data_IF_356458559149
#
_entry.id   IF_356458559149
#
_cell.length_a   1.000
_cell.length_b   1.000
_cell.length_c   1.000
_cell.angle_alpha   90.00
_cell.angle_beta   90.00
_cell.angle_gamma   90.00
#
_symmetry.space_group_name_H-M   'P 1'
#
loop_
_entity.id
_entity.type
_entity.pdbx_description
1 polymer ?
#
# COMPACT_ATOMS: atom_id res chain seq x y z
N UNK A 1 21.44 -18.29 56.92
CA UNK A 1 21.17 -17.33 56.38
C UNK A 1 20.91 -17.55 55.62
N UNK A 2 19.27 -17.90 54.61
CA UNK A 2 18.87 -18.64 53.15
C UNK A 2 18.26 -17.08 52.80
N UNK A 3 19.47 -16.65 51.50
CA UNK A 3 18.56 -15.06 51.05
C UNK A 3 18.02 -16.08 49.30
N UNK A 4 16.75 -15.56 49.35
CA UNK A 4 15.74 -15.93 48.42
C UNK A 4 15.95 -14.64 46.92
N UNK A 5 16.45 -15.30 46.16
CA UNK A 5 16.27 -14.13 45.07
C UNK A 5 15.24 -14.43 44.26
N UNK A 6 14.68 -13.20 44.38
CA UNK A 6 13.20 -13.20 43.33
C UNK A 6 13.24 -12.85 41.97
N UNK A 7 13.79 -13.57 41.16
CA UNK A 7 13.74 -12.87 39.83
C UNK A 7 12.05 -12.43 39.41
N UNK A 8 12.27 -11.09 38.79
CA UNK A 8 11.21 -10.44 37.88
C UNK A 8 11.69 -10.47 37.17
N UNK A 9 10.69 -11.38 36.07
CA UNK A 9 10.62 -11.81 34.60
C UNK A 9 9.38 -10.27 34.39
N UNK A 10 9.77 -9.59 33.51
CA UNK A 10 9.60 -8.57 32.77
C UNK A 10 9.37 -8.84 31.76
N UNK A 11 7.73 -9.53 31.33
CA UNK A 11 7.04 -9.99 30.13
C UNK A 11 7.02 -8.43 28.94
N UNK A 12 7.82 -8.07 28.21
CA UNK A 12 7.34 -7.27 27.44
C UNK A 12 5.81 -7.80 26.18
N UNK A 13 5.04 -7.57 26.23
CA UNK A 13 3.85 -7.90 25.58
C UNK A 13 3.50 -7.04 24.35
N UNK A 14 4.23 -7.50 23.11
CA UNK A 14 4.25 -6.88 21.79
C UNK A 14 2.80 -6.89 21.57
N UNK A 15 2.19 -5.49 21.95
CA UNK A 15 0.90 -5.95 21.15
C UNK A 15 0.75 -5.56 19.63
N UNK A 16 0.37 -6.62 19.04
CA UNK A 16 0.18 -6.68 17.78
C UNK A 16 -1.03 -6.74 17.50
N UNK A 17 -1.92 -4.90 16.98
CA UNK A 17 -3.24 -5.04 16.48
C UNK A 17 -3.71 -5.65 15.69
N UNK A 18 -4.03 -6.43 16.11
CA UNK A 18 -5.13 -7.57 15.48
C UNK A 18 -6.81 -7.41 14.73
N UNK A 19 -7.58 -6.34 14.62
CA UNK A 19 -9.03 -5.50 14.53
C UNK A 19 -8.66 -4.28 13.86
N UNK A 20 -9.86 -4.25 12.94
CA UNK A 20 -10.06 -2.57 12.40
C UNK A 20 -10.77 -2.27 13.85
N UNK A 21 -11.04 -2.47 14.58
CA UNK A 21 -12.08 -1.62 15.54
C UNK A 21 -10.83 -1.36 16.80
N UNK A 22 -10.06 -2.06 16.97
CA UNK A 22 -9.11 -0.84 17.72
C UNK A 22 -7.78 0.25 16.73
N UNK A 23 -7.64 -0.10 15.60
CA UNK A 23 -7.29 1.53 15.00
C UNK A 23 -8.14 2.62 15.17
N UNK A 24 -9.32 2.51 15.35
CA UNK A 24 -10.73 3.36 14.85
C UNK A 24 -10.36 4.37 16.17
N UNK A 25 -10.71 3.32 17.54
CA UNK A 25 -10.63 4.00 18.86
C UNK A 25 -9.24 5.06 18.76
N UNK A 26 -8.27 4.96 18.08
CA UNK A 26 -6.81 5.91 18.44
C UNK A 26 -7.10 7.32 17.33
N UNK A 27 -7.92 7.21 16.44
CA UNK A 27 -8.01 8.66 15.30
C UNK A 27 -9.85 9.22 15.38
N UNK A 28 -9.68 9.50 16.67
CA UNK A 28 -10.61 11.10 16.39
C UNK A 28 -10.04 12.12 16.02
N UNK A 29 -10.19 12.90 14.61
CA UNK A 29 -10.09 13.82 14.61
C UNK A 29 -11.13 14.38 13.70
N UNK A 30 -11.84 15.45 14.76
CA UNK A 30 -12.67 16.19 14.27
C UNK A 30 -12.55 16.68 12.84
N UNK A 31 -13.81 16.22 12.05
CA UNK A 31 -13.83 17.39 10.79
C UNK A 31 -15.13 17.65 10.34
N UNK A 32 -15.94 18.80 10.88
CA UNK A 32 -16.99 19.33 10.50
C UNK A 32 -16.56 20.74 9.54
N UNK A 33 -16.55 19.99 8.38
CA UNK A 33 -16.51 21.25 7.38
C UNK A 33 -17.66 21.13 5.55
N UNK A 34 -19.22 21.77 6.46
CA UNK A 34 -19.96 22.01 5.41
C UNK A 34 -19.68 22.50 3.95
N UNK A 35 -20.18 21.52 3.10
CA UNK A 35 -20.11 22.63 1.92
C UNK A 35 -21.65 21.76 1.48
N UNK A 36 -22.69 22.44 0.88
CA UNK A 36 -23.78 22.82 -0.11
C UNK A 36 -23.61 22.94 -1.49
N UNK A 37 -23.86 21.94 -2.13
CA UNK A 37 -24.17 22.28 -3.59
C UNK A 37 -25.50 21.19 -3.91
N UNK A 38 -26.09 22.60 -4.93
CA UNK A 38 -27.62 22.33 -5.43
C UNK A 38 -28.15 21.22 -6.20
N UNK A 39 -29.26 20.83 -6.35
CA UNK A 39 -29.45 19.76 -7.75
C UNK A 39 -30.16 21.20 -8.63
N UNK A 40 -29.53 20.22 -9.56
CA UNK A 40 -30.33 21.15 -10.60
C UNK A 40 -31.11 20.18 -11.69
N UNK A 41 -32.32 19.59 -11.49
CA UNK A 41 -33.44 18.78 -12.43
C UNK A 41 -33.37 19.04 -13.35
N UNK A 42 -33.49 18.17 -14.51
CA UNK A 42 -33.74 18.60 -15.73
C UNK A 42 -34.61 17.21 -16.44
N UNK A 43 -35.64 17.13 -16.77
CA UNK A 43 -36.30 16.30 -17.27
C UNK A 43 -36.48 16.11 -18.72
N UNK A 44 -35.80 15.04 -19.31
CA UNK A 44 -36.27 14.52 -20.61
C UNK A 44 -36.95 12.77 -20.69
N UNK A 45 -37.68 12.58 -20.75
CA UNK A 45 -38.23 11.07 -21.40
C UNK A 45 -37.53 10.81 -22.44
N UNK A 46 -36.95 9.59 -22.68
CA UNK A 46 -37.43 8.59 -24.23
C UNK A 46 -36.87 7.17 -23.89
N UNK A 47 -37.59 6.41 -23.82
CA UNK A 47 -37.39 5.17 -23.91
C UNK A 47 -37.72 4.36 -25.16
N UNK A 48 -36.95 3.99 -26.21
CA UNK A 48 -36.83 1.71 -25.67
C UNK A 48 -35.63 0.79 -26.27
N UNK A 49 -36.33 0.21 -25.67
CA UNK A 49 -35.76 -1.46 -25.98
C UNK A 49 -34.28 -1.66 -25.47
N UNK A 50 -34.77 -3.09 -24.84
CA UNK A 50 -33.62 -3.65 -24.61
C UNK A 50 -33.11 -4.45 -25.55
N UNK A 51 -31.56 -5.08 -25.93
CA UNK A 51 -31.59 -6.24 -26.34
C UNK A 51 -30.22 -6.16 -25.85
N UNK A 52 -30.07 -7.86 -25.27
CA UNK A 52 -29.75 -8.84 -24.40
C UNK A 52 -28.16 -8.91 -24.91
N UNK A 53 -27.59 -8.14 -24.24
CA UNK A 53 -25.23 -8.40 -24.53
C UNK A 53 -24.92 -8.35 -22.95
N UNK A 54 -25.52 -9.38 -22.15
CA UNK A 54 -24.69 -9.42 -20.79
C UNK A 54 -23.93 -10.16 -20.49
N UNK A 55 -23.18 -11.03 -21.46
CA UNK A 55 -22.11 -12.33 -20.32
C UNK A 55 -20.73 -11.91 -21.07
N UNK A 56 -20.29 -11.03 -22.08
CA UNK A 56 -18.94 -10.65 -21.94
C UNK A 56 -18.38 -10.10 -21.72
N UNK A 57 -18.88 -9.35 -20.97
CA UNK A 57 -17.99 -7.89 -20.33
C UNK A 57 -17.58 -8.14 -18.69
N UNK A 58 -17.91 -9.33 -18.34
CA UNK A 58 -17.08 -9.35 -16.61
C UNK A 58 -15.96 -10.72 -16.78
N UNK A 59 -16.11 -11.33 -17.93
CA UNK A 59 -14.73 -11.85 -18.05
C UNK A 59 -13.92 -11.32 -18.72
N UNK A 60 -13.97 -10.58 -19.73
CA UNK A 60 -12.84 -9.41 -20.18
C UNK A 60 -12.81 -8.58 -19.20
N UNK A 61 -13.24 -7.81 -18.63
CA UNK A 61 -13.02 -6.84 -17.24
C UNK A 61 -11.69 -7.59 -16.36
N UNK A 62 -12.52 -8.99 -15.63
CA UNK A 62 -11.47 -9.47 -14.87
C UNK A 62 -10.04 -9.77 -15.09
N UNK A 63 -9.90 -10.62 -16.48
CA UNK A 63 -8.74 -10.47 -17.00
C UNK A 63 -8.03 -9.96 -17.53
N UNK A 64 -8.25 -8.66 -17.98
CA UNK A 64 -7.46 -7.44 -18.04
C UNK A 64 -7.14 -6.79 -16.55
N UNK A 65 -7.91 -6.63 -15.78
CA UNK A 65 -7.17 -6.46 -14.74
C UNK A 65 -6.15 -7.11 -14.18
N UNK A 66 -6.46 -8.69 -14.02
CA UNK A 66 -5.01 -9.75 -13.53
C UNK A 66 -3.93 -9.69 -14.48
N UNK A 67 -3.82 -9.15 -15.63
CA UNK A 67 -2.79 -8.75 -16.37
C UNK A 67 -2.11 -7.34 -15.95
N UNK A 68 -2.52 -6.50 -15.88
CA UNK A 68 -2.43 -5.14 -15.41
C UNK A 68 -1.51 -4.79 -14.21
N UNK A 69 -2.13 -5.44 -13.02
CA UNK A 69 -1.22 -6.26 -12.37
C UNK A 69 -0.27 -6.73 -12.05
N UNK A 70 0.12 -8.02 -12.97
CA UNK A 70 1.06 -8.74 -13.22
C UNK A 70 2.18 -7.84 -13.93
N UNK A 71 2.10 -7.03 -15.25
CA UNK A 71 2.60 -6.41 -15.25
C UNK A 71 3.41 -4.58 -15.20
N UNK A 72 2.44 -4.42 -14.42
CA UNK A 72 3.27 -3.32 -12.76
C UNK A 72 4.20 -3.88 -11.96
N UNK A 73 3.89 -4.99 -11.68
CA UNK A 73 4.74 -5.94 -10.91
C UNK A 73 6.33 -5.67 -11.94
N UNK A 74 6.15 -6.07 -13.09
CA UNK A 74 7.11 -6.79 -13.78
C UNK A 74 7.98 -5.69 -14.60
N UNK A 75 7.09 -4.50 -14.61
CA UNK A 75 7.55 -2.96 -15.12
C UNK A 75 8.28 -2.71 -13.91
N UNK A 76 7.92 -2.66 -12.53
CA UNK A 76 8.91 -2.11 -11.35
C UNK A 76 9.98 -2.82 -11.29
N UNK A 77 10.45 -3.70 -11.50
CA UNK A 77 11.28 -4.59 -11.44
C UNK A 77 12.40 -4.26 -12.49
N UNK A 78 12.00 -3.67 -13.63
CA UNK A 78 13.05 -3.26 -14.55
C UNK A 78 13.38 -2.12 -13.98
N UNK A 79 13.17 -1.15 -13.02
CA UNK A 79 14.04 -0.10 -12.59
C UNK A 79 15.37 -0.78 -11.05
N UNK A 80 15.33 -2.00 -11.03
CA UNK A 80 16.27 -2.90 -9.93
C UNK A 80 17.96 -1.93 -10.83
N UNK A 81 18.34 -1.54 -9.14
CA UNK A 81 19.86 -0.51 -9.48
C UNK A 81 19.16 0.91 -9.81
N UNK A 82 18.42 1.60 -10.08
CA UNK A 82 18.35 2.74 -10.18
C UNK A 82 18.88 3.38 -8.83
N UNK A 83 19.28 4.57 -9.25
CA UNK A 83 19.66 5.50 -8.03
C UNK A 83 18.36 5.66 -6.66
N UNK A 84 18.51 6.38 -6.02
CA UNK A 84 17.85 6.78 -4.95
C UNK A 84 18.35 8.69 -5.11
N UNK A 85 16.79 9.42 -5.17
CA UNK A 85 16.89 10.69 -5.79
C UNK A 85 15.71 10.86 -4.97
N UNK A 86 15.73 12.05 -3.89
CA UNK A 86 14.76 12.69 -3.19
C UNK A 86 13.81 13.36 -4.06
N UNK A 87 12.60 13.27 -3.89
CA UNK A 87 11.55 13.92 -5.43
C UNK A 87 11.76 13.30 -6.34
N UNK A 88 12.43 12.51 -6.82
CA UNK A 88 12.42 11.46 -8.05
C UNK A 88 11.22 10.81 -8.24
N UNK A 89 11.31 10.69 -9.56
CA UNK A 89 10.37 9.83 -10.32
C UNK A 89 10.74 9.14 -11.72
N UNK A 90 11.98 9.16 -11.78
CA UNK A 90 12.59 8.91 -13.20
C UNK A 90 13.84 7.61 -13.28
N UNK A 91 14.00 7.29 -14.08
CA UNK A 91 15.12 6.28 -14.10
C UNK A 91 16.44 7.03 -14.10
N UNK A 92 16.98 8.21 -13.82
CA UNK A 92 17.67 9.18 -13.47
C UNK A 92 17.61 9.17 -12.03
N UNK A 93 16.49 8.41 -10.99
CA UNK A 93 16.41 8.55 -9.84
C UNK A 93 15.45 8.80 -9.23
N UNK A 94 15.08 7.52 -8.51
CA UNK A 94 13.47 7.71 -7.66
C UNK A 94 13.67 7.42 -6.06
N UNK A 95 12.40 8.56 -5.32
CA UNK A 95 12.39 8.21 -4.34
C UNK A 95 11.35 6.84 -4.33
N UNK A 96 10.56 7.09 -2.42
CA UNK A 96 10.23 5.37 -2.69
C UNK A 96 9.04 5.61 -3.03
N UNK A 97 8.38 6.39 -2.64
CA UNK A 97 6.86 6.81 -3.77
C UNK A 97 6.82 7.03 -5.26
N UNK A 98 7.69 7.90 -5.63
CA UNK A 98 8.05 8.11 -6.75
C UNK A 98 8.37 6.55 -7.45
N UNK A 99 8.76 6.08 -7.22
CA UNK A 99 9.05 4.68 -7.96
C UNK A 99 7.77 4.15 -7.94
N UNK A 100 6.77 4.11 -7.16
CA UNK A 100 5.80 3.68 -7.48
C UNK A 100 4.76 4.10 -8.05
N UNK A 101 4.85 5.66 -7.77
CA UNK A 101 3.42 6.84 -8.70
C UNK A 101 3.95 6.76 -9.74
N UNK A 102 5.47 6.72 -10.21
CA UNK A 102 5.27 6.58 -12.01
C UNK A 102 5.36 5.83 -12.85
N UNK A 103 5.77 4.25 -11.98
CA UNK A 103 5.59 2.99 -12.53
C UNK A 103 3.61 2.66 -12.54
N UNK A 104 2.98 3.37 -11.40
CA UNK A 104 1.40 2.83 -12.00
C UNK A 104 1.25 4.15 -12.88
N UNK A 105 2.07 5.12 -12.92
CA UNK A 105 0.96 6.66 -13.71
C UNK A 105 1.11 5.59 -15.48
N UNK A 106 2.26 4.60 -15.77
CA UNK A 106 2.42 4.31 -16.97
C UNK A 106 1.55 3.43 -17.23
N UNK A 107 0.81 2.99 -16.50
CA UNK A 107 -0.16 1.82 -16.38
C UNK A 107 -1.85 2.64 -16.28
N UNK A 108 -1.89 4.11 -16.49
CA UNK A 108 -3.19 4.76 -16.47
C UNK A 108 -3.59 4.86 -14.63
N UNK A 109 -2.61 4.37 -14.02
CA UNK A 109 -3.52 4.21 -12.49
C UNK A 109 -2.80 5.17 -12.06
N UNK A 110 -3.77 6.40 -11.65
CA UNK A 110 -3.36 7.73 -10.52
C UNK A 110 -3.19 7.45 -9.32
N UNK A 111 -2.33 7.40 -8.35
CA UNK A 111 -2.13 7.46 -6.74
C UNK A 111 -1.40 8.77 -6.79
N UNK A 112 -1.46 9.16 -4.89
CA UNK A 112 -1.41 10.07 -4.29
C UNK A 112 0.56 10.23 -4.43
N UNK A 113 1.13 11.09 -4.35
CA UNK A 113 2.74 11.66 -4.67
C UNK A 113 3.64 10.87 -3.24
N UNK A 114 3.19 11.29 -2.68
CA UNK A 114 4.01 11.20 -1.08
C UNK A 114 2.90 9.43 -0.72
N UNK A 115 3.94 8.96 0.16
CA UNK A 115 4.18 7.56 1.10
C UNK A 115 2.65 7.53 1.98
N UNK A 116 2.86 8.94 2.80
CA UNK A 116 1.55 9.28 3.49
C UNK A 116 0.40 9.35 2.87
N UNK A 117 0.06 10.08 1.90
CA UNK A 117 -1.23 9.90 1.02
C UNK A 117 -1.40 8.81 0.50
N UNK A 118 -0.49 7.91 -0.03
CA UNK A 118 -0.52 6.56 -0.66
C UNK A 118 -1.24 5.60 0.71
N UNK A 119 -0.92 5.81 1.67
CA UNK A 119 -1.37 4.80 2.79
C UNK A 119 -2.69 4.97 3.00
N UNK A 120 -3.07 6.37 3.00
CA UNK A 120 -4.64 6.71 2.80
C UNK A 120 -5.63 6.21 2.04
N UNK A 121 -5.10 5.69 0.22
CA UNK A 121 -5.53 5.31 -0.54
C UNK A 121 -5.90 4.06 -1.02
N UNK A 122 -7.29 3.73 -1.42
CA UNK A 122 -7.35 2.14 -1.64
C UNK A 122 -7.91 1.36 -0.28
N UNK A 123 -7.76 -0.17 -0.29
CA UNK A 123 -8.52 -1.10 1.14
C UNK A 123 -7.14 -1.15 1.78
N UNK A 124 -7.36 -1.47 2.66
CA UNK A 124 -6.09 -1.80 4.16
C UNK A 124 -6.76 -3.11 4.20
N UNK A 125 -5.33 -3.80 4.12
CA UNK A 125 -5.79 -5.46 4.06
C UNK A 125 -4.73 -5.92 5.36
N UNK A 126 -5.42 -7.15 5.77
CA UNK A 126 -4.59 -7.94 6.36
C UNK A 126 -3.24 -8.93 6.03
N UNK A 127 -2.45 -9.42 6.52
CA UNK A 127 -0.98 -10.18 5.71
C UNK A 127 -1.57 -10.92 5.70
N UNK A 128 -2.76 -11.97 5.68
CA UNK A 128 -3.47 -13.53 5.09
C UNK A 128 -3.41 -13.00 3.83
N UNK A 129 -4.31 -11.72 3.47
CA UNK A 129 -5.04 -11.64 2.07
C UNK A 129 -3.74 -10.95 1.32
N UNK A 130 -2.81 -10.51 1.37
CA UNK A 130 -1.41 -10.03 0.41
C UNK A 130 -1.63 -10.67 -0.78
N UNK A 131 -1.72 -10.46 -1.80
CA UNK A 131 -1.08 -10.62 -2.86
C UNK A 131 -0.06 -9.19 -3.64
N UNK A 132 0.51 -10.00 -4.42
CA UNK A 132 1.50 -9.24 -5.67
C UNK A 132 0.90 -8.23 -6.18
N UNK A 133 1.68 -6.75 -5.74
CA UNK A 133 1.30 -5.32 -6.52
C UNK A 133 0.93 -4.79 -5.26
N UNK A 134 0.68 -5.21 -3.95
CA UNK A 134 -0.18 -4.87 -3.25
C UNK A 134 0.91 -3.69 -2.39
N UNK A 135 0.67 -2.78 -1.82
CA UNK A 135 1.43 -2.11 -1.22
C UNK A 135 2.36 -1.98 0.16
N UNK A 136 2.81 -1.88 0.97
CA UNK A 136 3.31 -2.12 1.70
C UNK A 136 4.29 -0.55 2.44
N UNK A 137 3.81 -0.50 3.54
CA UNK A 137 4.04 0.76 4.32
C UNK A 137 4.95 0.47 5.64
N UNK A 138 5.95 1.46 5.69
CA UNK A 138 6.40 1.29 6.96
C UNK A 138 6.79 2.97 7.57
N UNK A 139 7.52 2.64 9.31
CA UNK A 139 7.74 3.75 9.41
C UNK A 139 9.13 4.13 9.90
N UNK A 140 9.73 4.31 9.06
CA UNK A 140 11.14 4.23 9.02
C UNK A 140 12.42 5.29 10.01
N UNK A 141 11.92 6.20 10.00
CA UNK A 141 12.09 7.39 10.54
C UNK A 141 12.31 7.69 11.79
N UNK A 142 12.08 7.05 12.97
CA UNK A 142 11.96 6.98 14.45
C UNK A 142 10.65 8.22 14.80
N UNK A 143 9.76 8.26 13.84
CA UNK A 143 8.61 8.88 14.02
C UNK A 143 7.13 8.03 13.99
N UNK A 144 6.04 8.25 14.65
CA UNK A 144 5.04 7.63 14.59
C UNK A 144 4.02 7.54 12.96
N UNK A 145 4.48 8.20 12.36
CA UNK A 145 4.38 8.22 10.97
C UNK A 145 4.73 7.63 9.74
N UNK A 146 4.06 6.70 8.75
CA UNK A 146 4.51 6.53 7.26
C UNK A 146 5.31 7.74 7.04
N UNK A 147 6.42 6.75 6.51
CA UNK A 147 7.08 7.89 5.64
C UNK A 147 8.16 6.83 4.46
N UNK A 148 7.98 5.75 4.37
CA UNK A 148 8.61 4.59 3.19
C UNK A 148 6.98 4.04 3.11
N UNK A 149 7.56 3.67 1.34
CA UNK A 149 6.32 2.56 0.52
C UNK A 149 7.56 1.93 -0.17
N UNK A 150 6.96 0.45 -0.02
CA UNK A 150 6.93 -0.50 -1.32
C UNK A 150 6.07 -1.40 -2.00
N UNK A 151 6.43 -1.92 -2.84
CA UNK A 151 5.35 -2.93 -3.63
C UNK A 151 5.62 -4.14 -3.61
N UNK A 152 4.61 -4.98 -2.94
CA UNK A 152 5.14 -6.85 -2.89
C UNK A 152 4.81 -7.06 -4.19
N UNK A 153 5.98 -7.67 -4.20
CA UNK A 153 6.99 -8.76 -5.44
C UNK A 153 6.44 -9.92 -5.18
N UNK A 154 6.74 -10.56 -3.98
CA UNK A 154 6.43 -12.46 -4.08
C UNK A 154 6.32 -12.28 -2.39
N UNK A 155 4.94 -13.38 -2.48
CA UNK A 155 4.44 -13.71 -1.14
C UNK A 155 5.16 -15.26 -1.02
N UNK A 156 5.49 -15.36 0.55
CA UNK A 156 5.87 -16.48 0.88
C UNK A 156 5.37 -17.10 2.43
N UNK A 157 5.57 -18.15 2.32
CA UNK A 157 4.52 -18.38 3.99
C UNK A 157 4.98 -17.82 4.85
N UNK A 158 6.41 -16.83 4.90
CA UNK A 158 6.81 -16.44 6.44
C UNK A 158 7.41 -15.26 6.07
N UNK A 159 7.01 -14.67 5.11
CA UNK A 159 7.94 -13.51 4.47
C UNK A 159 7.12 -12.90 3.54
N UNK A 160 7.36 -11.55 3.33
CA UNK A 160 6.73 -11.20 2.12
C UNK A 160 8.62 -10.42 1.35
N UNK A 161 8.66 -10.16 0.05
CA UNK A 161 9.72 -9.33 -0.43
C UNK A 161 8.64 -8.14 -0.91
N UNK A 162 9.67 -7.25 -0.93
CA UNK A 162 8.95 -5.61 -1.99
C UNK A 162 10.30 -5.31 -2.32
N UNK A 163 9.95 -4.72 -3.92
CA UNK A 163 10.42 -3.50 -4.23
C UNK A 163 10.40 -2.35 -3.62
N UNK A 164 11.24 -1.51 -3.52
CA UNK A 164 11.84 -0.02 -3.08
C UNK A 164 12.66 0.84 -3.56
N UNK A 165 12.75 1.90 -2.95
CA UNK A 165 13.67 3.22 -3.47
C UNK A 165 14.46 3.04 -1.98
N UNK A 166 15.59 2.50 -1.62
CA UNK A 166 16.32 2.69 -0.57
C UNK A 166 17.16 4.33 -0.67
N UNK A 167 17.72 4.61 0.61
CA UNK A 167 18.13 5.87 0.49
C UNK A 167 19.62 5.73 -0.13
N UNK A 168 20.07 4.78 0.23
CA UNK A 168 21.47 3.98 0.49
C UNK A 168 21.89 3.38 -0.41
N UNK A 169 20.51 2.40 -0.85
CA UNK A 169 21.35 1.24 -2.00
C UNK A 169 20.38 1.69 -3.62
N UNK A 170 19.77 2.99 -3.58
CA UNK A 170 18.88 2.93 -4.77
C UNK A 170 17.33 1.61 -4.85
N UNK A 171 17.27 1.53 -5.51
CA UNK A 171 16.11 0.45 -5.97
C UNK A 171 16.30 -1.12 -6.06
N UNK A 172 15.58 -1.16 -4.69
CA UNK A 172 16.38 -3.31 -4.61
C UNK A 172 14.85 -3.73 -4.40
N UNK A 173 15.32 -5.21 -3.57
CA UNK A 173 14.30 -5.82 -3.41
C UNK A 173 14.88 -6.02 -1.90
N UNK A 174 13.75 -6.21 -0.68
CA UNK A 174 14.25 -6.60 0.56
C UNK A 174 13.09 -7.60 1.21
N UNK A 175 12.78 -8.02 2.22
CA UNK A 175 12.51 -8.70 3.33
C UNK A 175 11.29 -8.31 4.29
N UNK A 176 10.88 -8.52 4.71
CA UNK A 176 9.64 -8.67 6.29
C UNK A 176 10.69 -9.50 7.21
N UNK A 177 11.65 -10.18 6.82
CA UNK A 177 12.35 -10.76 7.74
C UNK A 177 13.62 -10.00 8.18
N UNK A 178 14.21 -8.93 7.16
CA UNK A 178 15.15 -8.21 7.76
C UNK A 178 14.72 -7.32 8.65
N UNK A 179 15.26 -7.57 9.75
CA UNK A 179 14.81 -7.27 11.03
C UNK A 179 14.41 -5.46 11.38
N UNK A 180 15.07 -4.68 10.28
CA UNK A 180 14.39 -3.23 10.05
C UNK A 180 13.05 -2.87 9.13
N UNK A 181 12.82 -3.61 8.77
CA UNK A 181 11.64 -3.41 7.91
C UNK A 181 11.19 -4.64 8.94
N UNK A 182 11.26 -5.38 9.78
CA UNK A 182 9.88 -6.36 10.47
C UNK A 182 9.73 -5.06 11.57
N UNK A 183 10.27 -4.55 12.11
CA UNK A 183 10.40 -3.85 13.32
C UNK A 183 9.29 -2.26 13.10
N UNK A 184 9.51 -1.85 11.70
CA UNK A 184 8.90 -0.44 11.19
C UNK A 184 7.80 -1.21 10.30
N UNK A 185 7.49 -2.25 10.45
CA UNK A 185 6.20 -2.29 9.36
C UNK A 185 5.18 -1.57 9.83
N UNK A 186 4.28 -1.06 9.17
CA UNK A 186 2.79 -0.54 9.55
C UNK A 186 1.36 -0.45 8.97
N UNK A 187 1.69 -1.19 7.42
CA UNK A 187 0.26 -1.65 7.06
C UNK A 187 0.51 -1.87 5.37
N UNK A 188 -0.22 -2.60 5.13
CA UNK A 188 -0.65 -3.01 3.64
C UNK A 188 -1.78 -2.44 2.97
N UNK A 189 -1.88 -2.04 1.73
CA UNK A 189 -3.13 -1.61 1.14
C UNK A 189 -3.48 -2.19 -0.10
N UNK A 190 -4.07 -2.43 -0.92
CA UNK A 190 -5.02 -2.76 -1.91
C UNK A 190 -5.31 -1.84 -2.86
N UNK A 191 -4.06 -1.33 -4.09
CA UNK A 191 -4.66 -0.37 -4.63
C UNK A 191 -5.06 -0.23 -6.11
N UNK A 192 -4.90 -1.77 -6.44
CA UNK A 192 -4.98 -1.87 -8.06
C UNK A 192 -5.57 -3.76 -7.70
N UNK A 193 -6.93 -3.84 -7.97
CA UNK A 193 -7.77 -4.78 -8.04
C UNK A 193 -7.49 -6.14 -9.04
#
# INVERSE_FOLDING_TARGET
MLTLFLFFSCGTTSNIITSKSEAIKRNSYDTTASSKREIIKDNSSTKPQQDRVETKSNLEVKTVSKNVKSDIVSKIQTYLGSPYLEGGATKNGFDCSGLIYSTCKEFNITLPRTSIEMSNFGDTIEISEVKKGDLIFFKTNGNNQINHVGMVVEVLDDQLKFIHSSTNKGVIISSTKDSYYNKTFAQLNRVIE
#
